data_IF_002077840467
#
_entry.id   IF_002077840467
#
_cell.length_a   1.000
_cell.length_b   1.000
_cell.length_c   1.000
_cell.angle_alpha   90.00
_cell.angle_beta   90.00
_cell.angle_gamma   90.00
#
_symmetry.space_group_name_H-M   'P 1'
#
loop_
_entity.id
_entity.type
_entity.pdbx_description
1 polymer ?
#
# COMPACT_ATOMS: atom_id res chain seq x y z
N UNK A 1 -1.22 -7.51 -26.32
CA UNK A 1 0.11 -7.21 -26.72
C UNK A 1 0.45 -8.13 -25.38
N UNK A 2 1.73 -9.01 -25.62
CA UNK A 2 2.30 -9.87 -24.42
C UNK A 2 2.43 -9.41 -23.13
N UNK A 3 2.14 -9.43 -21.36
CA UNK A 3 2.57 -8.74 -20.50
C UNK A 3 4.35 -8.54 -20.42
N UNK A 4 4.37 -9.60 -20.99
CA UNK A 4 5.86 -9.70 -20.88
C UNK A 4 6.91 -8.25 -21.40
N UNK A 5 6.09 -7.49 -22.12
CA UNK A 5 6.74 -6.23 -23.00
C UNK A 5 6.05 -4.87 -22.31
N UNK A 6 5.42 -4.61 -21.70
CA UNK A 6 4.50 -3.76 -20.67
C UNK A 6 5.41 -3.75 -19.50
N UNK A 7 5.57 -2.11 -19.20
CA UNK A 7 6.25 -1.53 -17.70
C UNK A 7 5.34 -1.70 -16.61
N UNK A 8 5.95 -2.25 -15.25
CA UNK A 8 5.27 -3.04 -14.56
C UNK A 8 6.03 -2.07 -13.31
N UNK A 9 4.41 -0.81 -12.63
CA UNK A 9 4.85 -0.75 -11.54
C UNK A 9 3.82 -0.87 -9.98
N UNK A 10 4.64 -1.45 -9.44
CA UNK A 10 3.80 -2.15 -7.81
C UNK A 10 3.81 -0.30 -7.07
N UNK A 11 2.86 -0.04 -6.70
CA UNK A 11 2.78 0.78 -5.52
C UNK A 11 2.29 0.45 -4.27
N UNK A 12 2.42 -0.93 -3.82
CA UNK A 12 2.79 -1.46 -2.57
C UNK A 12 3.82 -2.75 -2.94
N UNK A 13 4.72 -2.16 -1.98
CA UNK A 13 5.72 -3.40 -1.69
C UNK A 13 6.25 -3.44 -0.44
N UNK A 14 6.18 -4.61 0.30
CA UNK A 14 7.02 -4.17 1.44
C UNK A 14 8.74 -4.89 1.28
N UNK A 15 9.78 -4.53 1.96
CA UNK A 15 10.96 -4.53 2.06
C UNK A 15 11.72 -6.41 1.62
N UNK A 16 10.52 -7.05 2.77
CA UNK A 16 11.17 -8.35 3.45
C UNK A 16 12.34 -8.56 3.94
N UNK A 17 12.72 -7.54 4.52
CA UNK A 17 14.03 -7.57 5.28
C UNK A 17 14.05 -7.50 6.78
N UNK A 18 15.06 -8.05 7.53
CA UNK A 18 14.87 -8.01 8.83
C UNK A 18 14.57 -6.95 9.72
N UNK A 19 14.83 -5.37 8.96
CA UNK A 19 13.83 -4.65 9.46
C UNK A 19 12.74 -4.40 9.19
N UNK A 20 11.87 -4.99 8.13
CA UNK A 20 10.38 -5.03 8.26
C UNK A 20 9.74 -6.23 8.99
N UNK A 21 10.79 -6.99 9.24
CA UNK A 21 10.23 -8.22 9.99
C UNK A 21 10.10 -8.14 11.24
N UNK A 22 11.59 -7.12 12.06
CA UNK A 22 11.20 -6.43 13.60
C UNK A 22 9.94 -5.72 13.55
N UNK A 23 9.62 -4.99 12.34
CA UNK A 23 8.20 -3.77 12.44
C UNK A 23 7.40 -4.86 12.73
N UNK A 24 6.84 -5.66 12.00
CA UNK A 24 5.64 -6.75 12.01
C UNK A 24 6.15 -7.95 12.87
N UNK A 25 7.19 -8.24 13.71
CA UNK A 25 7.70 -9.13 15.20
C UNK A 25 6.17 -9.74 15.16
N UNK A 26 5.15 -8.91 15.96
CA UNK A 26 4.50 -9.82 16.67
C UNK A 26 3.16 -10.20 16.19
N UNK A 27 3.21 -10.39 14.56
CA UNK A 27 2.48 -10.93 13.47
C UNK A 27 3.06 -12.29 12.86
N UNK A 28 4.26 -12.04 12.37
CA UNK A 28 5.60 -13.07 11.84
C UNK A 28 4.58 -14.71 12.45
N UNK A 29 4.65 -15.20 13.53
CA UNK A 29 4.04 -16.65 13.00
C UNK A 29 2.72 -17.00 13.37
N UNK A 30 1.88 -15.87 13.32
CA UNK A 30 0.29 -15.62 12.85
C UNK A 30 0.91 -16.53 11.43
N UNK A 31 0.83 -15.11 10.69
CA UNK A 31 1.09 -15.10 9.55
C UNK A 31 1.53 -16.79 8.67
N UNK A 32 3.05 -17.01 9.55
CA UNK A 32 3.73 -18.45 9.17
C UNK A 32 2.28 -19.28 9.21
N UNK A 33 1.77 -19.69 10.26
CA UNK A 33 0.75 -20.40 10.87
C UNK A 33 -0.40 -20.59 9.51
N UNK A 34 -0.83 -19.23 9.43
CA UNK A 34 -2.39 -18.94 8.75
C UNK A 34 -1.96 -19.03 7.25
N UNK A 35 -0.80 -19.04 6.56
CA UNK A 35 -0.50 -18.89 4.87
C UNK A 35 0.12 -20.34 5.31
N UNK A 36 0.44 -21.21 6.31
CA UNK A 36 1.19 -22.55 6.06
C UNK A 36 2.94 -22.56 5.49
N UNK A 37 3.36 -21.57 5.74
CA UNK A 37 4.61 -20.83 4.72
C UNK A 37 5.45 -20.63 5.56
N UNK A 38 6.84 -20.64 5.56
CA UNK A 38 7.96 -20.43 6.77
C UNK A 38 8.35 -19.23 6.00
N UNK A 39 8.07 -18.15 6.23
CA UNK A 39 8.62 -16.84 6.42
C UNK A 39 9.76 -16.36 6.99
N UNK A 40 10.75 -16.44 5.81
CA UNK A 40 12.06 -15.73 6.55
C UNK A 40 12.43 -13.84 6.09
N UNK A 41 12.81 -13.70 6.83
CA UNK A 41 13.61 -12.19 6.08
C UNK A 41 14.57 -12.56 4.96
N UNK A 42 14.54 -11.87 4.01
CA UNK A 42 16.01 -11.89 3.63
C UNK A 42 16.82 -10.68 3.35
N UNK A 43 18.26 -10.94 2.80
CA UNK A 43 19.28 -9.76 2.57
C UNK A 43 18.20 -8.68 1.33
N UNK A 44 18.64 -7.45 1.42
CA UNK A 44 18.41 -6.57 0.57
C UNK A 44 18.86 -7.09 -0.67
N UNK A 45 19.75 -7.43 -0.72
CA UNK A 45 20.02 -7.89 -2.35
C UNK A 45 19.31 -8.84 -2.65
N UNK A 46 19.15 -10.43 -2.09
CA UNK A 46 18.20 -11.03 -2.44
C UNK A 46 16.75 -10.18 -2.78
N UNK A 47 16.09 -9.38 -2.21
CA UNK A 47 14.51 -8.48 -2.47
C UNK A 47 14.82 -8.21 -3.81
N UNK A 48 15.66 -7.12 -3.77
CA UNK A 48 16.24 -6.35 -4.92
C UNK A 48 16.55 -7.41 -6.35
N UNK A 49 17.21 -9.09 -6.42
CA UNK A 49 17.39 -9.46 -7.00
C UNK A 49 16.03 -10.24 -7.58
N UNK A 50 15.11 -10.53 -6.57
CA UNK A 50 13.81 -10.82 -7.08
C UNK A 50 12.72 -10.04 -7.62
N UNK A 51 12.77 -8.93 -7.37
CA UNK A 51 12.26 -8.14 -7.75
C UNK A 51 12.59 -7.55 -9.53
N UNK A 52 14.14 -7.05 -9.71
CA UNK A 52 14.57 -7.17 -11.24
C UNK A 52 14.15 -8.31 -11.44
N UNK A 53 14.19 -9.64 -11.43
CA UNK A 53 13.64 -10.86 -12.07
C UNK A 53 12.00 -10.95 -12.30
N UNK A 54 11.53 -10.25 -11.55
CA UNK A 54 10.04 -10.12 -11.65
C UNK A 54 9.44 -8.88 -13.20
N UNK A 55 10.74 -8.03 -13.06
CA UNK A 55 10.60 -6.62 -14.00
C UNK A 55 9.94 -6.23 -13.92
N UNK A 56 9.66 -5.52 -12.69
CA UNK A 56 8.97 -4.77 -12.00
C UNK A 56 9.68 -3.59 -11.58
N UNK A 57 9.13 -2.43 -11.18
CA UNK A 57 9.64 -1.48 -10.76
C UNK A 57 8.59 -1.27 -9.21
N UNK A 58 9.07 -0.89 -8.06
CA UNK A 58 8.24 -0.88 -7.06
C UNK A 58 8.39 0.73 -6.09
N UNK A 59 7.54 0.81 -5.67
CA UNK A 59 7.07 1.81 -4.10
C UNK A 59 7.61 0.99 -3.11
N UNK A 60 8.46 0.96 -2.01
CA UNK A 60 8.80 0.97 -0.97
C UNK A 60 7.73 1.40 0.08
N UNK A 61 7.42 0.38 1.03
CA UNK A 61 6.08 0.81 2.01
C UNK A 61 7.13 0.62 3.53
N UNK A 62 7.60 1.88 4.33
CA UNK A 62 7.83 1.72 5.26
C UNK A 62 6.72 1.40 6.93
N UNK A 63 7.15 1.26 7.78
CA UNK A 63 6.11 0.74 8.89
C UNK A 63 6.27 1.01 10.15
N UNK A 64 5.47 1.78 10.89
CA UNK A 64 5.50 2.57 12.01
C UNK A 64 4.42 2.41 12.84
N UNK A 65 4.28 1.24 14.27
CA UNK A 65 3.06 1.30 14.77
C UNK A 65 3.58 0.83 16.14
N UNK A 66 4.41 0.86 16.44
CA UNK A 66 5.84 0.98 17.49
C UNK A 66 4.54 0.79 19.05
N UNK A 67 4.03 2.21 18.74
CA UNK A 67 3.16 2.20 19.99
C UNK A 67 2.34 1.88 20.44
N UNK A 68 1.93 0.82 19.33
CA UNK A 68 0.75 -0.30 19.53
C UNK A 68 1.20 -1.89 19.99
N UNK A 69 3.04 -2.16 19.23
CA UNK A 69 3.41 -3.36 19.42
C UNK A 69 5.00 -3.23 20.26
N UNK A 70 5.26 -1.96 20.76
CA UNK A 70 6.36 -2.01 20.95
C UNK A 70 7.71 -2.41 20.54
N UNK A 71 7.46 -2.53 19.35
CA UNK A 71 8.50 -3.40 17.66
C UNK A 71 9.35 -1.68 17.01
N UNK A 72 10.60 -1.90 17.39
CA UNK A 72 11.07 -0.57 16.26
C UNK A 72 10.54 -0.78 14.70
N UNK A 73 10.36 0.83 14.35
CA UNK A 73 9.65 0.58 12.77
C UNK A 73 10.63 0.28 12.08
N UNK A 74 10.26 -0.42 10.70
CA UNK A 74 10.85 -0.18 9.43
C UNK A 74 11.01 1.87 9.30
N UNK A 75 12.03 2.05 9.28
CA UNK A 75 12.62 3.56 9.29
C UNK A 75 11.71 4.21 7.53
N UNK A 76 11.72 5.41 7.65
CA UNK A 76 11.42 6.05 6.71
C UNK A 76 13.20 6.05 6.16
N UNK A 77 13.38 6.45 6.79
CA UNK A 77 15.45 6.96 6.31
C UNK A 77 16.16 5.39 5.67
N UNK A 78 15.70 4.16 6.30
CA UNK A 78 15.35 2.45 5.75
C UNK A 78 15.51 2.75 4.40
N UNK A 79 14.01 2.76 4.04
CA UNK A 79 13.60 2.62 2.51
C UNK A 79 13.79 3.97 1.68
N UNK A 80 14.38 5.05 2.08
CA UNK A 80 14.53 5.96 1.50
C UNK A 80 16.24 5.34 0.50
N UNK A 81 17.05 4.71 1.72
CA UNK A 81 17.66 4.36 1.89
C UNK A 81 18.19 2.75 0.81
N UNK A 82 17.44 2.04 0.63
CA UNK A 82 16.94 1.14 -0.59
C UNK A 82 16.45 2.14 -1.67
N UNK A 83 15.72 2.84 -2.10
CA UNK A 83 15.54 4.09 -3.78
C UNK A 83 16.94 4.47 -3.74
N UNK A 84 17.62 5.39 -2.72
CA UNK A 84 18.75 5.44 -3.23
C UNK A 84 20.30 4.61 -3.56
N UNK A 85 19.84 3.21 -2.94
CA UNK A 85 20.76 2.13 -3.76
C UNK A 85 20.13 1.61 -4.98
N UNK A 86 19.00 1.22 -5.08
CA UNK A 86 18.74 0.48 -5.82
C UNK A 86 17.41 1.51 -6.52
N UNK A 87 18.22 2.55 -7.30
CA UNK A 87 16.66 2.97 -8.45
C UNK A 87 16.57 2.77 -9.85
N UNK A 88 17.25 1.33 -10.25
CA UNK A 88 16.38 0.55 -11.29
C UNK A 88 15.30 0.11 -10.62
N UNK A 89 15.54 -0.29 -9.56
CA UNK A 89 13.99 -1.19 -9.05
C UNK A 89 13.15 -0.04 -8.02
N UNK A 90 13.71 0.25 -6.96
CA UNK A 90 12.87 1.00 -6.29
C UNK A 90 12.92 2.71 -6.75
N UNK A 91 11.55 2.91 -7.06
CA UNK A 91 11.07 4.54 -8.33
C UNK A 91 11.33 5.06 -7.05
N UNK A 92 10.74 4.82 -5.71
CA UNK A 92 10.49 5.55 -4.63
C UNK A 92 9.86 4.77 -3.24
N UNK A 93 9.73 5.25 -2.03
CA UNK A 93 8.95 4.92 -1.18
C UNK A 93 7.72 5.51 -0.51
N UNK A 94 6.86 4.96 0.17
CA UNK A 94 5.65 5.39 1.36
C UNK A 94 6.35 5.70 2.25
N UNK A 95 6.80 6.54 3.11
CA UNK A 95 6.48 7.00 4.57
C UNK A 95 5.76 6.66 5.33
N UNK A 96 6.26 5.94 6.43
CA UNK A 96 4.90 5.35 7.59
C UNK A 96 5.26 6.58 9.02
N UNK A 97 4.28 6.71 9.72
CA UNK A 97 4.55 7.03 10.87
C UNK A 97 3.22 7.21 11.72
N UNK A 98 3.88 6.88 12.98
CA UNK A 98 2.73 6.18 14.28
C UNK A 98 1.92 7.52 14.20
N UNK A 99 0.48 7.53 14.22
CA UNK A 99 -0.22 8.82 14.56
C UNK A 99 0.17 8.78 16.19
N UNK A 100 -0.01 8.14 16.55
CA UNK A 100 -0.08 8.03 17.85
C UNK A 100 0.83 8.75 18.87
N UNK A 101 2.17 9.32 18.46
CA UNK A 101 3.16 9.91 19.07
C UNK A 101 3.17 11.56 18.67
N UNK A 102 2.02 11.65 17.96
CA UNK A 102 1.36 13.32 18.15
C UNK A 102 2.40 14.21 17.71
N UNK A 103 2.82 15.19 18.09
CA UNK A 103 3.68 15.69 17.44
C UNK A 103 4.94 15.34 16.70
N UNK A 104 5.82 14.22 17.47
CA UNK A 104 6.74 13.75 16.71
C UNK A 104 5.89 13.07 15.37
N UNK A 105 4.89 12.45 15.67
CA UNK A 105 4.67 12.33 14.13
C UNK A 105 4.44 13.30 13.36
N UNK A 106 4.37 14.32 13.01
CA UNK A 106 4.15 15.42 12.47
C UNK A 106 5.68 15.88 11.99
N UNK A 107 6.43 16.14 12.81
CA UNK A 107 8.35 16.43 12.57
C UNK A 107 8.68 14.67 11.62
N UNK A 108 8.20 13.78 11.86
CA UNK A 108 8.62 12.50 11.08
C UNK A 108 8.11 13.10 9.59
N UNK A 109 7.16 12.99 9.59
CA UNK A 109 6.02 12.90 8.30
C UNK A 109 6.84 14.81 7.61
N UNK A 110 7.02 15.57 7.94
CA UNK A 110 8.10 16.46 7.72
C UNK A 110 9.48 16.43 7.07
N UNK A 111 10.07 15.48 8.21
CA UNK A 111 10.78 14.73 7.63
C UNK A 111 10.98 14.23 6.22
N UNK A 112 10.77 13.12 6.45
CA UNK A 112 9.78 12.26 5.37
C UNK A 112 9.73 12.94 4.28
N UNK A 113 9.16 13.60 3.76
CA UNK A 113 8.80 14.57 2.98
C UNK A 113 10.01 15.39 2.26
N UNK A 114 10.63 16.29 3.00
CA UNK A 114 11.16 17.66 2.95
C UNK A 114 12.78 17.08 2.71
N UNK A 115 13.23 16.41 3.52
CA UNK A 115 14.49 15.88 3.87
C UNK A 115 14.84 14.60 2.64
N UNK A 116 13.65 13.79 2.88
CA UNK A 116 13.89 12.14 2.52
C UNK A 116 13.42 12.09 1.10
N UNK A 117 12.23 12.70 0.52
CA UNK A 117 11.99 13.07 -0.48
C UNK A 117 10.97 11.93 -1.05
N UNK A 118 10.10 11.26 0.07
CA UNK A 118 9.41 10.39 0.06
C UNK A 118 8.15 10.42 -0.41
N UNK A 119 7.50 9.58 -1.22
CA UNK A 119 6.49 10.49 -2.49
C UNK A 119 5.15 10.35 -1.61
N UNK A 120 4.90 9.99 -0.04
CA UNK A 120 3.26 10.08 0.60
C UNK A 120 3.64 9.21 1.85
N UNK A 121 2.83 8.99 2.35
CA UNK A 121 2.38 7.97 3.58
C UNK A 121 1.34 7.00 3.57
N UNK A 122 1.77 5.82 4.19
CA UNK A 122 1.38 4.87 4.02
C UNK A 122 0.81 4.14 5.44
N UNK A 123 -0.68 4.29 5.98
CA UNK A 123 -1.59 3.81 7.37
C UNK A 123 -1.97 2.77 6.81
N UNK A 124 -1.59 2.12 8.38
CA UNK A 124 -2.21 0.69 8.43
C UNK A 124 -3.30 0.64 9.84
N UNK A 125 -4.52 1.36 9.47
CA UNK A 125 -4.83 1.52 11.01
C UNK A 125 -5.79 0.07 11.68
N UNK A 126 -5.45 -1.10 11.14
CA UNK A 126 -5.75 -2.14 12.18
C UNK A 126 -4.42 -2.60 12.95
N UNK A 127 -3.14 -2.61 12.80
CA UNK A 127 -2.09 -2.47 13.25
C UNK A 127 -2.13 -1.75 14.08
N UNK A 128 -1.78 -0.10 13.61
CA UNK A 128 -1.85 1.23 14.57
C UNK A 128 -3.05 1.43 15.22
N UNK A 129 -4.09 0.28 15.43
CA UNK A 129 -4.85 0.77 16.14
C UNK A 129 -5.99 1.76 15.92
N UNK A 130 -6.10 2.55 15.10
CA UNK A 130 -6.84 4.14 14.75
C UNK A 130 -7.67 3.94 13.81
N UNK A 131 -8.68 4.83 14.29
CA UNK A 131 -9.88 5.04 12.89
C UNK A 131 -8.95 6.68 11.64
N UNK A 132 -9.15 6.07 11.11
CA UNK A 132 -8.40 7.29 10.02
C UNK A 132 -9.54 8.92 10.33
N UNK A 133 -10.45 8.80 11.15
CA UNK A 133 -11.82 10.04 11.44
C UNK A 133 -11.14 9.64 12.65
N UNK A 134 -10.34 9.61 13.62
CA UNK A 134 -10.04 10.06 14.83
C UNK A 134 -9.63 11.47 14.72
N UNK A 135 -10.36 12.14 15.82
CA UNK A 135 -10.60 13.67 15.96
C UNK A 135 -9.15 14.14 16.70
N UNK A 136 -8.17 13.29 17.00
CA UNK A 136 -6.60 13.55 17.53
C UNK A 136 -5.67 12.82 16.42
N UNK A 137 -6.18 12.29 15.24
CA UNK A 137 -5.13 12.20 14.16
C UNK A 137 -5.42 13.71 12.93
N UNK A 138 -6.23 14.36 13.44
CA UNK A 138 -6.69 15.79 12.11
C UNK A 138 -5.94 16.10 12.31
N UNK A 139 -4.82 16.59 13.24
CA UNK A 139 -3.31 17.48 12.91
C UNK A 139 -2.47 17.02 12.51
N UNK A 140 -2.21 15.34 12.08
CA UNK A 140 -0.93 15.08 11.05
C UNK A 140 -1.91 15.17 9.52
N UNK A 141 -3.15 14.68 9.27
CA UNK A 141 -3.31 14.48 8.58
C UNK A 141 -3.94 16.63 7.62
N UNK A 142 -3.77 17.13 8.44
CA UNK A 142 -3.65 18.64 8.33
C UNK A 142 -2.53 19.06 7.51
N UNK A 143 -1.13 18.37 8.61
CA UNK A 143 -0.27 18.90 7.81
C UNK A 143 0.38 17.94 6.68
N UNK A 144 -0.18 16.63 6.46
CA UNK A 144 0.06 15.70 4.87
C UNK A 144 -0.63 16.52 3.49
N UNK A 145 -1.70 16.57 4.39
CA UNK A 145 -2.81 17.91 2.97
C UNK A 145 -1.86 19.19 2.95
N UNK A 146 -0.49 19.65 3.80
CA UNK A 146 -0.02 20.98 3.27
C UNK A 146 1.33 20.53 2.62
N UNK A 147 1.68 19.23 3.06
CA UNK A 147 2.98 19.10 2.01
C UNK A 147 2.38 18.44 0.77
N UNK A 148 1.00 18.24 0.46
CA UNK A 148 0.75 18.21 -0.94
C UNK A 148 0.82 16.71 -1.72
N UNK A 149 1.10 15.61 -1.03
CA UNK A 149 1.49 14.32 -1.23
C UNK A 149 0.62 13.26 -0.50
N UNK A 150 0.19 12.63 -1.35
CA UNK A 150 -1.04 11.47 -0.99
C UNK A 150 -0.80 10.28 0.00
N UNK A 151 -1.83 9.77 0.12
CA UNK A 151 -1.96 8.59 1.47
C UNK A 151 -2.40 7.47 0.59
N UNK A 152 -1.32 5.96 0.85
CA UNK A 152 -1.89 4.87 0.96
C UNK A 152 -2.53 4.58 2.24
N UNK A 153 -4.04 4.04 2.13
CA UNK A 153 -4.55 3.69 3.31
C UNK A 153 -5.14 1.91 3.33
N UNK A 154 -4.68 1.37 4.27
CA UNK A 154 -5.22 -0.14 4.17
C UNK A 154 -6.49 -0.25 4.79
N UNK A 155 -7.61 -1.03 3.64
CA UNK A 155 -8.98 -1.00 3.70
C UNK A 155 -9.16 -2.30 3.60
N UNK A 156 -10.40 -3.12 4.53
CA UNK A 156 -10.43 -4.18 4.53
C UNK A 156 -10.35 -5.18 5.19
N UNK A 157 -10.43 -6.45 5.05
CA UNK A 157 -9.80 -7.30 6.14
C UNK A 157 -8.07 -7.74 5.56
N UNK A 158 -7.32 -7.92 7.19
CA UNK A 158 -5.56 -7.81 6.84
C UNK A 158 -5.29 -9.31 7.61
N UNK A 159 -4.10 -10.48 6.86
CA UNK A 159 -2.92 -10.63 7.51
C UNK A 159 -2.68 -10.65 8.75
N UNK A 160 -3.09 -9.55 9.25
CA UNK A 160 -1.91 -9.03 10.29
C UNK A 160 -2.61 -9.80 11.97
N UNK A 161 -2.82 -10.86 12.61
CA UNK A 161 -3.22 -11.56 13.46
C UNK A 161 -4.27 -12.80 13.30
N UNK A 162 -4.67 -12.45 11.63
CA UNK A 162 -5.69 -13.69 11.05
C UNK A 162 -5.00 -15.43 11.65
N UNK A 163 -6.10 -16.07 11.85
CA UNK A 163 -6.11 -17.42 12.50
C UNK A 163 -5.74 -17.17 13.78
N UNK A 164 -5.29 -16.14 14.78
CA UNK A 164 -5.03 -16.35 16.26
C UNK A 164 -6.21 -15.83 17.16
N UNK A 165 -6.78 -16.58 18.14
CA UNK A 165 -7.53 -16.60 19.19
C UNK A 165 -7.95 -14.65 19.24
N UNK A 166 -8.92 -13.95 18.97
CA UNK A 166 -9.34 -12.37 19.03
C UNK A 166 -7.82 -11.35 18.26
N UNK A 167 -7.53 -12.38 17.34
CA UNK A 167 -6.75 -11.49 15.86
C UNK A 167 -5.46 -10.51 16.74
N UNK A 168 -5.12 -11.24 17.64
CA UNK A 168 -3.92 -10.53 18.72
C UNK A 168 -4.80 -9.19 19.50
N UNK A 169 -6.36 -9.06 19.23
CA UNK A 169 -6.27 -7.70 19.64
C UNK A 169 -6.68 -6.84 18.66
N UNK A 170 -6.51 -7.21 17.44
CA UNK A 170 -6.62 -6.43 16.19
C UNK A 170 -8.19 -6.56 15.98
N UNK A 171 -8.76 -5.04 15.40
CA UNK A 171 -10.14 -4.88 15.69
C UNK A 171 -10.54 -4.30 14.04
N UNK A 172 -10.86 -5.43 12.96
CA UNK A 172 -10.85 -5.02 11.52
C UNK A 172 -11.79 -4.49 11.08
N UNK A 173 -12.91 -3.34 12.13
CA UNK A 173 -13.75 -2.41 11.99
C UNK A 173 -12.24 -0.97 11.84
N UNK A 174 -11.46 -0.90 12.21
CA UNK A 174 -10.42 0.27 12.00
C UNK A 174 -9.82 0.22 10.46
N UNK A 175 -10.31 -0.59 9.72
CA UNK A 175 -9.83 -0.70 8.64
C UNK A 175 -11.14 -0.39 7.67
N UNK A 176 -12.43 -0.10 8.41
CA UNK A 176 -13.46 -0.21 7.15
C UNK A 176 -13.92 0.65 6.67
N UNK A 177 -14.09 1.17 5.50
CA UNK A 177 -14.32 2.16 4.45
C UNK A 177 -15.02 3.28 5.25
N UNK A 178 -16.32 2.97 5.07
CA UNK A 178 -17.42 3.99 5.72
C UNK A 178 -17.58 4.53 7.36
N UNK A 179 -17.95 5.24 7.51
CA UNK A 179 -17.82 6.27 7.09
C UNK A 179 -16.35 6.95 7.15
N UNK A 180 -15.32 6.61 7.78
CA UNK A 180 -14.22 6.82 8.15
C UNK A 180 -13.33 7.54 6.57
N UNK A 181 -13.00 6.57 5.56
CA UNK A 181 -13.01 7.01 4.39
C UNK A 181 -13.22 8.43 3.56
N UNK A 182 -14.44 8.12 3.44
CA UNK A 182 -15.51 8.93 2.56
C UNK A 182 -15.47 10.70 3.64
N UNK A 183 -15.31 10.70 5.06
CA UNK A 183 -15.27 11.71 5.40
C UNK A 183 -13.75 12.18 5.62
N UNK A 184 -12.70 11.19 5.38
CA UNK A 184 -11.63 11.75 5.33
C UNK A 184 -11.22 12.70 3.77
N UNK A 185 -11.79 11.94 2.77
CA UNK A 185 -12.18 12.77 1.58
C UNK A 185 -12.83 13.84 0.87
N UNK A 186 -13.61 13.85 2.08
CA UNK A 186 -14.88 15.14 1.94
C UNK A 186 -13.97 16.02 2.33
N UNK A 187 -13.44 16.09 3.88
CA UNK A 187 -12.66 17.07 4.18
C UNK A 187 -11.51 17.80 3.73
N UNK A 188 -10.69 16.59 3.63
CA UNK A 188 -9.50 17.34 2.50
C UNK A 188 -9.45 16.84 0.63
N UNK A 189 -10.34 17.95 0.14
CA UNK A 189 -10.77 17.62 -1.30
C UNK A 189 -9.10 17.62 -2.31
N UNK A 190 -8.56 18.33 -1.81
CA UNK A 190 -7.00 18.09 -2.41
C UNK A 190 -6.28 16.99 -2.05
N UNK A 191 -6.04 16.27 -0.83
CA UNK A 191 -5.70 15.21 -0.49
C UNK A 191 -5.97 13.89 -1.83
N UNK A 192 -4.75 13.53 -2.15
CA UNK A 192 -5.26 12.01 -3.22
C UNK A 192 -4.82 10.99 -2.23
N UNK A 193 -6.33 10.27 -1.71
CA UNK A 193 -5.92 9.38 -1.01
C UNK A 193 -6.00 7.70 -2.09
N UNK A 194 -5.39 6.56 -1.87
CA UNK A 194 -5.81 5.24 -2.69
C UNK A 194 -5.86 4.19 -1.43
N UNK A 195 -7.24 3.88 -1.24
CA UNK A 195 -7.48 2.48 -0.80
C UNK A 195 -6.44 1.26 -0.90
N UNK A 196 -5.84 1.27 -0.07
CA UNK A 196 -5.29 -0.55 -0.15
C UNK A 196 -5.79 -1.31 -0.17
N UNK A 197 -5.53 -2.40 -0.97
CA UNK A 197 -6.46 -4.24 -1.04
C UNK A 197 -7.93 -3.92 -1.45
N UNK A 198 -8.52 -4.92 -2.45
CA UNK A 198 -9.87 -5.33 -2.33
C UNK A 198 -11.21 -4.70 -1.79
N UNK A 199 -10.46 -4.52 -0.34
CA UNK A 199 -11.46 -3.81 0.73
C UNK A 199 -12.79 -4.90 1.45
N UNK A 200 -11.93 -6.23 1.16
CA UNK A 200 -12.85 -7.71 1.38
C UNK A 200 -13.03 -7.26 3.25
N UNK A 201 -14.55 -7.30 3.70
CA UNK A 201 -15.77 -7.71 2.84
C UNK A 201 -16.75 -6.14 2.75
N UNK A 202 -16.27 -5.01 2.52
CA UNK A 202 -16.42 -3.91 2.34
C UNK A 202 -16.11 -3.36 0.94
N UNK A 203 -15.76 -4.46 -0.17
CA UNK A 203 -15.63 -3.92 -1.19
C UNK A 203 -16.55 -3.10 -1.81
N UNK A 204 -17.95 -3.17 -1.60
CA UNK A 204 -18.88 -2.34 -2.45
C UNK A 204 -18.49 -1.01 -1.68
N UNK A 205 -18.51 -0.60 -0.33
CA UNK A 205 -18.14 0.55 0.22
C UNK A 205 -16.88 1.42 -0.24
N UNK A 206 -15.36 0.54 -1.12
CA UNK A 206 -14.96 1.17 -1.44
C UNK A 206 -15.10 1.36 -2.77
N UNK A 207 -15.52 0.62 -3.76
CA UNK A 207 -16.45 0.91 -5.42
C UNK A 207 -17.01 2.52 -5.00
N UNK A 208 -17.70 2.17 -3.68
CA UNK A 208 -18.81 3.48 -3.64
C UNK A 208 -18.21 5.10 -3.76
N UNK A 209 -17.01 4.80 -2.88
CA UNK A 209 -16.65 5.86 -2.39
C UNK A 209 -15.59 6.78 -3.55
N UNK A 210 -15.05 5.31 -4.12
CA UNK A 210 -13.71 5.64 -5.67
C UNK A 210 -14.75 6.24 -6.86
N UNK A 211 -15.99 5.89 -6.87
CA UNK A 211 -16.35 6.47 -7.79
C UNK A 211 -17.34 7.80 -7.25
N UNK A 212 -17.44 8.30 -6.10
CA UNK A 212 -18.17 9.62 -6.13
C UNK A 212 -17.26 11.05 -5.75
N UNK A 213 -15.63 10.01 -4.85
CA UNK A 213 -15.18 11.03 -4.72
C UNK A 213 -13.80 11.04 -6.00
N UNK A 214 -13.53 12.36 -6.19
CA UNK A 214 -12.77 12.93 -7.49
C UNK A 214 -10.88 12.64 -6.65
N UNK A 215 -10.89 12.35 -5.36
CA UNK A 215 -9.67 12.71 -5.30
C UNK A 215 -9.31 11.39 -4.09
N UNK A 216 -10.14 10.07 -4.41
CA UNK A 216 -10.23 8.41 -4.09
C UNK A 216 -9.50 7.59 -5.34
N UNK A 217 -8.50 6.94 -4.83
CA UNK A 217 -8.12 6.19 -6.12
C UNK A 217 -7.98 4.75 -5.14
N UNK A 218 -7.42 3.70 -6.00
CA UNK A 218 -7.54 1.99 -5.34
C UNK A 218 -6.39 1.51 -6.25
N UNK A 219 -5.89 1.03 -5.14
CA UNK A 219 -5.31 -0.40 -5.49
C UNK A 219 -5.35 -1.46 -4.92
N UNK A 220 -4.97 -3.25 -5.36
CA UNK A 220 -5.11 -4.02 -5.68
C UNK A 220 -4.91 -5.32 -4.87
N UNK A 221 -3.48 -4.61 -4.29
CA UNK A 221 -2.92 -5.75 -3.66
C UNK A 221 -3.12 -6.62 -2.68
N UNK A 222 -2.27 -7.19 -1.98
CA UNK A 222 -2.43 -8.52 -0.87
C UNK A 222 -3.75 -9.81 -0.88
N UNK A 223 -3.80 -9.55 -2.99
CA UNK A 223 -5.05 -10.67 -3.27
C UNK A 223 -4.61 -11.23 -4.77
N UNK A 224 -4.85 -12.62 -4.69
CA UNK A 224 -4.91 -12.99 -6.11
C UNK A 224 -5.95 -12.41 -7.22
N UNK A 225 -5.88 -11.63 -8.44
CA UNK A 225 -6.93 -11.56 -9.02
C UNK A 225 -8.54 -12.92 -9.45
N UNK A 226 -8.02 -13.28 -8.84
CA UNK A 226 -8.89 -14.66 -9.31
C UNK A 226 -10.07 -14.46 -8.52
N UNK A 227 -9.70 -14.18 -6.95
CA UNK A 227 -10.52 -13.82 -5.93
C UNK A 227 -11.08 -12.79 -5.69
N UNK A 228 -10.50 -11.34 -6.64
CA UNK A 228 -11.71 -9.92 -6.31
C UNK A 228 -13.44 -10.54 -6.48
N UNK A 229 -14.03 -9.60 -6.03
CA UNK A 229 -15.10 -9.65 -6.19
C UNK A 229 -15.69 -9.32 -7.29
N UNK A 230 -17.19 -10.30 -7.96
CA UNK A 230 -17.66 -9.64 -9.38
C UNK A 230 -17.62 -8.12 -8.96
N UNK A 231 -17.98 -7.49 -8.35
CA UNK A 231 -18.60 -5.87 -8.19
C UNK A 231 -17.06 -5.36 -9.03
N UNK A 232 -16.02 -5.99 -8.41
CA UNK A 232 -14.53 -5.04 -8.89
C UNK A 232 -14.41 -5.28 -10.11
N UNK A 233 -14.07 -6.65 -10.44
CA UNK A 233 -13.85 -7.25 -11.76
C UNK A 233 -14.70 -6.54 -13.04
N UNK A 234 -16.16 -6.30 -12.76
CA UNK A 234 -16.79 -5.63 -13.60
C UNK A 234 -16.30 -4.09 -13.91
N UNK A 235 -16.02 -3.40 -12.74
CA UNK A 235 -15.79 -2.16 -12.69
C UNK A 235 -14.07 -1.71 -12.85
N UNK A 236 -13.69 -2.51 -13.08
CA UNK A 236 -12.03 -2.11 -13.12
C UNK A 236 -11.99 -1.92 -14.67
N UNK A 237 -12.21 -2.32 -15.96
CA UNK A 237 -12.04 -2.24 -16.77
C UNK A 237 -13.11 -0.94 -17.37
N UNK A 238 -14.03 -0.46 -16.47
CA UNK A 238 -14.96 0.33 -17.08
C UNK A 238 -14.85 1.25 -16.05
N UNK A 239 -15.80 2.09 -14.98
CA UNK A 239 -15.91 3.28 -13.99
C UNK A 239 -14.86 3.56 -13.75
N UNK A 240 -13.89 2.46 -12.91
CA UNK A 240 -12.70 2.58 -12.26
C UNK A 240 -11.21 2.29 -13.15
N UNK A 241 -11.51 2.56 -14.55
CA UNK A 241 -9.95 1.89 -15.18
C UNK A 241 -9.16 3.12 -15.52
N UNK A 242 -9.47 4.82 -15.00
CA UNK A 242 -8.29 5.52 -14.69
C UNK A 242 -8.36 5.83 -13.11
N UNK A 243 -8.51 4.81 -12.18
CA UNK A 243 -8.43 4.96 -10.84
C UNK A 243 -7.70 3.85 -10.16
N UNK A 244 -7.73 2.63 -10.78
CA UNK A 244 -7.13 1.22 -10.04
C UNK A 244 -5.62 1.58 -10.72
N UNK A 245 -4.57 1.22 -9.47
CA UNK A 245 -3.12 0.60 -9.66
C UNK A 245 -2.96 -0.48 -8.93
N UNK A 246 -1.67 -1.05 -9.82
CA UNK A 246 -1.10 -2.27 -9.45
C UNK A 246 -0.28 -2.68 -7.92
N UNK A 247 -0.61 -3.27 -7.10
CA UNK A 247 -0.15 -3.24 -6.16
C UNK A 247 0.32 -4.57 -5.71
N UNK A 248 1.47 -5.62 -5.41
CA UNK A 248 1.59 -7.02 -4.70
C UNK A 248 0.93 -7.02 -3.32
N UNK A 249 1.43 -6.17 -2.55
CA UNK A 249 1.65 -6.94 -0.99
C UNK A 249 2.68 -7.96 -0.67
N UNK A 250 3.57 -7.71 -1.58
CA UNK A 250 4.58 -8.26 -1.46
C UNK A 250 5.24 -8.68 0.34
N UNK A 251 6.06 -9.50 0.78
CA UNK A 251 5.84 -10.75 -0.07
C UNK A 251 4.87 -11.47 0.27
N UNK A 252 3.78 -11.20 0.74
CA UNK A 252 2.41 -11.89 0.38
C UNK A 252 2.40 -12.79 -0.60
N UNK A 253 2.73 -12.47 -1.80
CA UNK A 253 2.43 -13.11 -2.90
C UNK A 253 3.42 -12.29 -4.01
N UNK A 254 3.42 -13.52 -4.56
CA UNK A 254 4.88 -13.77 -5.56
C UNK A 254 4.32 -12.23 -6.75
N UNK A 255 5.08 -11.77 -7.53
CA UNK A 255 4.73 -11.26 -8.70
C UNK A 255 4.28 -11.90 -10.02
N UNK A 256 5.16 -13.21 -10.09
CA UNK A 256 4.83 -14.34 -11.36
C UNK A 256 3.06 -14.64 -10.79
N UNK A 257 2.75 -14.70 -9.74
CA UNK A 257 1.47 -15.43 -9.27
C UNK A 257 0.07 -14.19 -9.91
N UNK A 258 0.76 -12.73 -9.30
CA UNK A 258 -0.38 -11.84 -9.32
C UNK A 258 -0.19 -11.95 -10.77
N UNK A 259 0.48 -11.37 -12.19
CA UNK A 259 0.57 -11.30 -13.62
C UNK A 259 0.19 -12.45 -14.25
N UNK A 260 0.43 -13.40 -13.82
CA UNK A 260 -0.54 -14.77 -14.42
C UNK A 260 -2.03 -13.94 -13.65
N UNK A 261 -2.28 -14.23 -12.81
CA UNK A 261 -3.78 -14.37 -11.96
C UNK A 261 -4.59 -12.93 -13.03
N UNK A 262 -3.90 -11.51 -13.40
CA UNK A 262 -4.27 -10.45 -14.01
C UNK A 262 -4.52 -10.34 -15.80
N UNK A 263 -3.47 -11.95 -16.05
CA UNK A 263 -3.96 -11.91 -17.70
C UNK A 263 -4.85 -12.56 -17.97
N UNK A 264 -5.70 -13.43 -16.75
CA UNK A 264 -6.41 -14.54 -16.66
C UNK A 264 -7.79 -14.01 -16.53
N UNK A 265 -7.47 -12.73 -16.43
CA UNK A 265 -9.21 -11.51 -16.31
C UNK A 265 -9.64 -10.65 -17.84
N UNK A 266 -8.85 -11.35 -18.43
CA UNK A 266 -8.88 -11.08 -19.79
C UNK A 266 -9.20 -9.77 -20.18
N UNK A 267 -8.75 -8.64 -19.33
CA UNK A 267 -8.87 -7.14 -20.21
C UNK A 267 -8.13 -6.95 -21.52
N UNK A 268 -8.87 -5.87 -21.86
CA UNK A 268 -7.90 -4.67 -23.01
C UNK A 268 -7.05 -4.51 -22.38
N UNK A 269 -5.77 -4.27 -23.59
CA UNK A 269 -4.04 -3.77 -23.25
C UNK A 269 -4.41 -2.62 -22.39
N UNK A 270 -5.26 -1.70 -23.02
CA UNK A 270 -5.13 -0.25 -22.60
C UNK A 270 -5.86 -0.05 -21.27
N UNK A 271 -6.46 -1.12 -20.76
CA UNK A 271 -6.87 -1.30 -18.90
C UNK A 271 -5.98 -1.81 -18.59
N UNK A 272 -5.05 -3.15 -18.83
CA UNK A 272 -3.91 -3.59 -18.55
C UNK A 272 -2.71 -2.31 -18.31
N UNK A 273 -2.43 -1.30 -19.00
CA UNK A 273 -1.93 -0.53 -19.45
C UNK A 273 -2.04 0.36 -18.22
N UNK A 274 -3.12 0.74 -18.07
CA UNK A 274 -3.71 1.73 -16.92
C UNK A 274 -3.52 1.18 -15.38
N UNK A 275 -3.79 -0.01 -15.26
CA UNK A 275 -3.17 -0.97 -14.06
C UNK A 275 -2.05 -0.85 -13.24
N UNK A 276 -1.05 -1.34 -14.58
CA UNK A 276 0.73 -1.90 -14.41
C UNK A 276 0.90 -0.20 -14.22
N UNK A 277 1.09 0.79 -15.18
CA UNK A 277 1.40 1.90 -14.93
C UNK A 277 0.93 3.16 -15.11
N UNK A 278 0.04 3.41 -16.13
CA UNK A 278 0.00 4.66 -16.81
C UNK A 278 -0.83 5.31 -15.48
N UNK A 279 -2.19 4.68 -14.68
CA UNK A 279 -2.37 5.05 -13.55
C UNK A 279 -1.78 6.17 -12.22
N UNK A 280 -0.62 4.87 -11.82
CA UNK A 280 0.69 5.25 -10.92
C UNK A 280 1.40 6.04 -11.25
N UNK A 281 1.54 6.82 -12.78
CA UNK A 281 2.44 7.48 -12.84
C UNK A 281 2.01 8.86 -12.93
N UNK A 282 0.51 8.35 -13.26
CA UNK A 282 -0.35 10.08 -13.15
C UNK A 282 -0.93 10.55 -11.94
N UNK A 283 -1.47 9.59 -11.08
CA UNK A 283 -1.87 9.76 -9.83
C UNK A 283 -0.67 10.04 -9.05
N UNK A 284 0.34 9.35 -9.01
CA UNK A 284 1.01 9.66 -7.95
C UNK A 284 2.61 10.85 -8.34
N UNK A 285 2.39 10.83 -10.03
CA UNK A 285 3.27 12.11 -10.49
C UNK A 285 4.67 11.59 -10.06
N UNK A 286 4.76 10.56 -10.67
CA UNK A 286 5.97 9.94 -10.54
C UNK A 286 6.66 10.56 -11.89
N UNK A 287 7.91 11.35 -11.39
CA UNK A 287 8.86 11.43 -12.38
C UNK A 287 9.87 10.31 -12.94
N UNK A 288 9.16 9.52 -14.25
CA UNK A 288 10.24 8.62 -14.81
C UNK A 288 11.31 8.96 -15.13
N UNK A 289 12.43 8.78 -14.55
CA UNK A 289 14.01 8.74 -15.24
C UNK A 289 13.55 7.58 -16.78
N UNK A 290 13.46 8.50 -18.00
CA UNK A 290 13.30 7.39 -19.21
C UNK A 290 14.44 7.01 -19.39
N UNK A 291 14.12 5.23 -19.49
CA UNK A 291 15.38 4.15 -19.43
C UNK A 291 15.41 4.42 -21.08
N UNK A 292 17.61 5.43 -20.36
CA UNK A 292 18.12 5.27 -21.69
C UNK A 292 18.57 4.06 -22.97
#
# INVERSE_FOLDING_TARGET
MQLTTMRRIDVHCHPNTVEWFNAINPYVEALRTYWHRPWAPLSEQQVIDELRAADVQVLMVAFDTETVTGCPPCSNDYVAGLRDRHPDVVLNAWASVDPWKGEAAIKEAEHAIKDLGLIGFHFHPVCGNFSIDDPRLRPLFEKINELGVPVLIDVGTTGMGAGTPGGLGRRLKMSRPMPALDDLAADFPQLKIIAAHPGWPWTDEVLMICLHKGNVFWETSGWGPEYFPESLKRDIPRRLKDKIMFGSDYPSLTHERLFEGWSKLGYADEVMENVFHSNAERILNLELARRA
#
